data_IF_850219163864
#
_entry.id   IF_850219163864
#
_cell.length_a   1.000
_cell.length_b   1.000
_cell.length_c   1.000
_cell.angle_alpha   90.00
_cell.angle_beta   90.00
_cell.angle_gamma   90.00
#
_symmetry.space_group_name_H-M   'P 1'
#
loop_
_entity.id
_entity.type
_entity.pdbx_description
1 polymer ?
#
# COMPACT_ATOMS: atom_id res chain seq x y z
N UNK A 1 -4.37 13.93 3.20
CA UNK A 1 -3.34 12.93 2.30
C UNK A 1 -1.83 12.89 3.18
N UNK A 2 -1.76 11.46 3.38
CA UNK A 2 -0.36 10.90 4.71
C UNK A 2 0.73 10.63 3.31
N UNK A 3 1.82 10.24 3.73
CA UNK A 3 2.86 9.80 2.64
C UNK A 3 3.46 8.83 3.35
N UNK A 4 3.31 7.30 3.04
CA UNK A 4 3.61 5.94 3.66
C UNK A 4 4.39 5.88 2.05
N UNK A 5 5.81 4.79 3.03
CA UNK A 5 6.68 3.68 2.36
C UNK A 5 5.46 2.19 2.54
N UNK A 6 5.66 1.80 1.48
CA UNK A 6 4.87 0.33 0.90
C UNK A 6 5.84 -0.46 0.43
N UNK A 7 6.05 -2.02 0.69
CA UNK A 7 6.03 -3.00 0.06
C UNK A 7 5.93 -3.03 -1.21
N UNK A 8 5.87 -2.05 -2.16
CA UNK A 8 5.56 -1.95 -3.60
C UNK A 8 6.09 -0.81 -4.26
N UNK A 9 6.30 -1.10 -5.83
CA UNK A 9 7.26 0.06 -6.16
C UNK A 9 5.99 0.54 -7.15
N UNK A 10 6.40 2.19 -7.25
CA UNK A 10 5.49 2.52 -8.72
C UNK A 10 6.20 2.02 -9.82
N UNK A 11 5.42 1.88 -10.71
CA UNK A 11 5.27 0.82 -12.22
C UNK A 11 6.34 2.25 -12.93
N UNK A 12 6.21 3.01 -12.58
CA UNK A 12 6.54 4.13 -13.50
C UNK A 12 8.22 4.83 -13.13
N UNK A 13 8.57 5.11 -11.94
CA UNK A 13 9.89 5.66 -11.33
C UNK A 13 10.28 4.65 -10.23
N UNK A 14 9.97 3.79 -10.01
CA UNK A 14 10.38 2.75 -9.19
C UNK A 14 10.28 3.10 -7.48
N UNK A 15 9.73 4.16 -7.65
CA UNK A 15 9.55 4.52 -6.40
C UNK A 15 8.78 3.65 -5.22
N UNK A 16 9.03 3.22 -3.70
CA UNK A 16 8.08 2.53 -2.94
C UNK A 16 7.34 3.98 -2.22
N UNK A 17 7.35 5.27 -2.59
CA UNK A 17 6.43 6.13 -1.39
C UNK A 17 5.25 6.80 -2.08
N UNK A 18 4.21 7.11 -1.74
CA UNK A 18 2.79 6.93 -1.57
C UNK A 18 1.72 7.73 -0.87
N UNK A 19 1.36 8.33 -1.54
CA UNK A 19 0.38 9.44 -0.78
C UNK A 19 -0.92 8.36 -0.38
N UNK A 20 -1.70 8.51 0.37
CA UNK A 20 -2.65 7.81 1.05
C UNK A 20 -3.67 8.67 1.55
N UNK A 21 -4.89 8.72 0.64
CA UNK A 21 -6.07 9.91 1.49
C UNK A 21 -6.51 9.14 2.80
N UNK A 22 -6.70 10.40 3.63
CA UNK A 22 -6.89 10.30 5.53
C UNK A 22 -8.52 10.81 5.59
N UNK A 23 -8.91 12.04 4.93
CA UNK A 23 -10.57 12.06 5.05
C UNK A 23 -11.15 11.51 4.32
N UNK A 24 -12.20 11.23 5.12
CA UNK A 24 -13.00 10.96 4.02
C UNK A 24 -14.03 12.31 3.38
N UNK A 25 -13.75 12.17 1.67
CA UNK A 25 -13.71 13.25 1.06
C UNK A 25 -12.98 13.85 0.01
N UNK A 26 -11.47 13.06 0.60
CA UNK A 26 -10.34 13.39 -0.50
C UNK A 26 -11.29 12.05 -1.49
N UNK A 27 -10.45 12.45 -2.78
CA UNK A 27 -10.43 11.75 -3.72
C UNK A 27 -9.41 10.43 -3.63
N UNK A 28 -10.36 9.25 -3.77
CA UNK A 28 -10.02 7.80 -2.80
C UNK A 28 -8.53 7.05 -3.61
N UNK A 29 -7.47 7.95 -4.50
CA UNK A 29 -6.93 7.32 -5.25
C UNK A 29 -5.81 7.75 -4.41
N UNK A 30 -4.16 6.56 -4.70
CA UNK A 30 -3.42 6.21 -4.25
C UNK A 30 -2.16 6.74 -4.82
N UNK A 31 -1.78 7.66 -4.77
CA UNK A 31 -0.53 8.71 -5.98
C UNK A 31 0.69 8.37 -5.38
N UNK A 32 1.50 7.87 -6.13
CA UNK A 32 3.25 8.05 -5.96
C UNK A 32 3.56 9.23 -5.76
N UNK A 33 4.26 9.63 -4.52
CA UNK A 33 4.83 10.69 -4.27
C UNK A 33 6.30 11.05 -4.46
N UNK A 34 6.36 10.43 -5.49
CA UNK A 34 7.55 11.04 -6.94
C UNK A 34 7.09 11.92 -7.99
N UNK A 35 6.27 10.63 -8.97
CA UNK A 35 5.63 11.24 -9.76
C UNK A 35 4.22 11.69 -9.84
N UNK A 36 3.50 11.51 -9.28
CA UNK A 36 1.91 11.63 -8.69
C UNK A 36 1.09 11.05 -9.58
N UNK A 37 1.53 9.82 -10.30
CA UNK A 37 0.92 9.13 -10.92
C UNK A 37 0.32 8.38 -10.47
N UNK A 38 -1.28 7.71 -10.52
CA UNK A 38 -2.63 6.92 -9.94
C UNK A 38 -2.06 5.77 -9.67
N UNK A 39 -1.75 5.01 -9.17
CA UNK A 39 -2.04 3.50 -8.98
C UNK A 39 -3.16 2.22 -8.40
N UNK A 40 -3.58 3.04 -7.64
CA UNK A 40 -4.68 2.55 -7.28
C UNK A 40 -5.72 2.79 -6.41
N UNK A 41 -7.07 2.41 -6.02
CA UNK A 41 -7.79 3.31 -4.90
C UNK A 41 -7.79 2.73 -3.56
N UNK A 42 -7.92 3.55 -2.72
CA UNK A 42 -7.06 3.52 -1.15
C UNK A 42 -8.17 2.02 -0.74
N UNK A 43 -9.30 1.85 -1.31
CA UNK A 43 -10.66 0.30 -0.52
C UNK A 43 -9.62 -0.38 -1.07
N UNK A 44 -8.94 -0.49 -2.34
CA UNK A 44 -8.72 -2.06 -3.08
C UNK A 44 -7.09 -2.25 -2.38
N UNK A 45 -6.30 -0.84 -2.15
CA UNK A 45 -4.81 -1.11 -1.23
C UNK A 45 -5.48 -1.78 -0.12
N UNK A 46 -6.32 -1.20 0.92
CA UNK A 46 -7.05 -1.75 1.96
C UNK A 46 -7.10 -3.62 2.28
N UNK A 47 -8.05 -3.81 1.35
CA UNK A 47 -8.21 -5.12 0.61
C UNK A 47 -7.24 -5.66 0.28
N UNK A 48 -6.50 -5.52 -0.32
CA UNK A 48 -5.11 -5.81 -0.26
C UNK A 48 -3.70 -6.35 0.63
N UNK A 49 -4.29 -5.58 1.67
CA UNK A 49 -2.67 -5.08 2.52
C UNK A 49 -3.90 -6.17 3.52
N UNK A 50 -5.27 -5.97 4.02
CA UNK A 50 -6.04 -7.15 4.58
C UNK A 50 -5.81 -8.34 4.72
N UNK A 51 -5.62 -8.89 2.91
CA UNK A 51 -5.72 -10.05 2.25
C UNK A 51 -4.06 -10.84 2.55
N UNK A 52 -2.72 -9.82 2.67
CA UNK A 52 -1.65 -10.10 2.93
C UNK A 52 -1.34 -10.35 4.32
N UNK A 53 -2.12 -9.28 5.18
CA UNK A 53 -2.01 -9.87 6.74
C UNK A 53 -2.40 -11.53 7.00
N UNK A 54 -3.30 -11.70 6.46
CA UNK A 54 -3.60 -13.74 6.67
C UNK A 54 -2.38 -14.07 6.56
N UNK A 55 -1.16 -14.14 5.56
CA UNK A 55 -0.37 -14.74 4.69
C UNK A 55 0.96 -14.72 5.82
N UNK A 56 1.06 -13.29 6.74
CA UNK A 56 2.30 -13.91 7.95
C UNK A 56 1.72 -14.41 9.45
N UNK A 57 1.95 -15.34 8.58
CA UNK A 57 1.49 -16.95 9.75
C UNK A 57 3.24 -17.31 9.55
N UNK A 58 3.77 -16.65 10.50
CA UNK A 58 5.58 -16.99 10.96
C UNK A 58 5.53 -18.37 10.76
N UNK A 59 6.02 -19.19 10.51
CA UNK A 59 6.08 -20.91 10.04
C UNK A 59 6.74 -20.76 11.43
N UNK A 60 5.59 -21.88 12.06
CA UNK A 60 6.21 -22.28 13.47
C UNK A 60 7.20 -23.66 13.19
N UNK A 61 8.60 -23.00 13.39
CA UNK A 61 9.40 -23.74 13.85
C UNK A 61 9.25 -24.91 14.87
N UNK A 62 8.99 -25.73 14.42
CA UNK A 62 8.63 -27.48 14.78
C UNK A 62 9.93 -27.40 15.70
N UNK A 63 10.40 -27.33 16.84
CA UNK A 63 11.25 -27.51 17.06
C UNK A 63 11.23 -29.94 18.20
N UNK A 64 11.76 -30.09 17.97
CA UNK A 64 11.45 -31.47 18.33
C UNK A 64 12.22 -31.82 19.24
#
# INVERSE_FOLDING_TARGET
MICVTLDMQCSLCGSDRFHLPTQPGESPHVRCANCTAVKCQTLALESTLMASRREQTPPRHRAA
#
